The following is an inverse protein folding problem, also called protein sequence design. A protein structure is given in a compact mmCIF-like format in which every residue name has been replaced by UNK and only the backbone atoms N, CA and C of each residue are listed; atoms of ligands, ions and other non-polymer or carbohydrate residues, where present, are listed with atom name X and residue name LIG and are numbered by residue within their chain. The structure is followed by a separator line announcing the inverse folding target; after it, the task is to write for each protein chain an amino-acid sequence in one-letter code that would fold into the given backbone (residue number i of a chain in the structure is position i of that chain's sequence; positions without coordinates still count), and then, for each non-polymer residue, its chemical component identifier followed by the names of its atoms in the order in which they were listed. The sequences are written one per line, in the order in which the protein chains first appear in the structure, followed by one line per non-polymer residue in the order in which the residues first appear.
data_IF_707838770234
#
_entry.id   IF_707838770234
#
_cell.length_a   1.000
_cell.length_b   1.000
_cell.length_c   1.000
_cell.angle_alpha   90.00
_cell.angle_beta   90.00
_cell.angle_gamma   90.00
#
_symmetry.space_group_name_H-M   'P 1'
#
loop_
_entity.id
_entity.type
_entity.pdbx_description
1 polymer ?
#
# COMPACT_ATOMS: atom_id res chain seq x y z
N UNK A 1 19.27 4.16 -16.88
CA UNK A 1 19.29 4.78 -18.21
C UNK A 1 18.19 5.27 -18.80
N UNK A 2 17.13 4.25 -18.68
CA UNK A 2 15.50 4.90 -19.85
C UNK A 2 14.63 5.76 -18.50
N UNK A 3 14.81 5.54 -17.49
CA UNK A 3 14.14 6.37 -16.42
C UNK A 3 14.52 7.74 -16.55
N UNK A 4 16.00 8.13 -16.59
CA UNK A 4 16.83 9.30 -16.69
C UNK A 4 16.58 10.20 -18.05
N UNK A 5 16.72 9.59 -18.95
CA UNK A 5 16.41 9.86 -20.72
C UNK A 5 14.40 10.45 -20.36
N UNK A 6 13.80 9.56 -19.82
CA UNK A 6 12.62 10.15 -19.82
C UNK A 6 12.36 11.50 -18.84
N UNK A 7 13.26 11.76 -18.12
CA UNK A 7 12.94 12.74 -17.31
C UNK A 7 13.22 13.81 -18.35
N UNK A 8 14.33 13.43 -18.69
CA UNK A 8 15.30 14.50 -19.23
C UNK A 8 14.05 15.14 -20.58
N UNK A 9 13.66 14.40 -21.64
CA UNK A 9 12.73 14.73 -22.19
C UNK A 9 11.75 15.51 -21.63
N UNK A 10 11.07 14.77 -20.75
CA UNK A 10 10.14 15.84 -20.21
C UNK A 10 10.22 16.89 -19.50
N UNK A 11 11.32 17.14 -19.04
CA UNK A 11 12.05 18.47 -18.78
C UNK A 11 11.88 19.50 -20.24
N UNK A 12 12.02 18.84 -21.34
CA UNK A 12 12.05 19.45 -22.59
C UNK A 12 10.69 20.19 -22.74
N UNK A 13 9.39 18.76 -22.29
CA UNK A 13 8.50 18.56 -23.03
C UNK A 13 8.12 20.29 -22.09
N UNK A 14 8.07 20.41 -20.94
CA UNK A 14 7.65 21.19 -20.16
C UNK A 14 8.25 22.50 -20.42
N UNK A 15 9.49 22.66 -20.66
CA UNK A 15 9.76 23.78 -20.92
C UNK A 15 8.98 24.78 -22.05
N UNK A 16 9.10 23.77 -23.24
CA UNK A 16 8.27 24.51 -24.86
C UNK A 16 6.50 24.68 -24.19
N UNK A 17 6.36 23.97 -23.04
CA UNK A 17 4.89 24.04 -22.92
C UNK A 17 4.50 25.66 -22.33
N UNK A 18 5.64 25.83 -21.42
CA UNK A 18 5.79 26.35 -20.30
C UNK A 18 5.77 28.03 -21.68
N UNK A 19 7.00 28.10 -22.37
CA UNK A 19 7.23 28.92 -22.98
C UNK A 19 5.89 29.41 -24.00
N UNK A 20 5.04 27.92 -24.12
CA UNK A 20 3.79 28.18 -25.32
C UNK A 20 3.01 29.37 -23.98
N UNK A 21 2.74 28.99 -22.51
CA UNK A 21 1.85 29.75 -22.00
C UNK A 21 2.36 30.80 -22.07
N UNK A 22 3.33 31.61 -21.65
CA UNK A 22 3.93 32.64 -21.13
C UNK A 22 3.59 33.62 -22.60
N UNK A 23 4.17 32.84 -23.79
CA UNK A 23 3.85 33.91 -24.91
C UNK A 23 2.51 34.18 -25.54
N UNK A 24 1.47 33.17 -25.34
CA UNK A 24 -0.25 33.24 -25.54
C UNK A 24 -1.06 33.83 -24.43
N UNK A 25 -0.23 33.98 -23.11
CA UNK A 25 -1.67 34.13 -21.70
C UNK A 25 -0.85 35.51 -21.33
N UNK A 26 0.29 35.08 -20.76
CA UNK A 26 1.44 36.63 -20.14
C UNK A 26 1.93 35.68 -18.81
N UNK A 27 3.50 35.35 -18.43
CA UNK A 27 3.77 34.74 -17.41
C UNK A 27 2.82 35.54 -15.83
N UNK A 28 2.23 36.71 -16.01
CA UNK A 28 1.43 37.15 -14.93
C UNK A 28 0.00 36.41 -14.72
N UNK A 29 0.01 35.69 -15.69
CA UNK A 29 -1.82 35.51 -15.54
C UNK A 29 -1.97 34.07 -15.46
N UNK A 30 -0.85 33.23 -15.36
CA UNK A 30 -0.36 31.72 -15.51
C UNK A 30 0.17 31.80 -13.57
N UNK A 31 -0.86 30.39 -13.09
CA UNK A 31 0.24 30.22 -12.05
C UNK A 31 -0.04 28.02 -12.46
N UNK A 32 1.28 27.65 -12.52
CA UNK A 32 1.50 26.39 -12.65
C UNK A 32 2.06 25.81 -11.37
N UNK A 33 1.22 24.38 -11.29
CA UNK A 33 2.09 23.87 -10.04
C UNK A 33 2.61 22.11 -10.32
N UNK A 34 3.27 21.95 -10.31
CA UNK A 34 3.35 20.13 -10.59
C UNK A 34 3.52 19.74 -9.17
N UNK A 35 3.43 18.05 -9.34
CA UNK A 35 3.42 17.23 -8.52
C UNK A 35 2.98 16.11 -8.43
N UNK A 36 2.90 14.81 -8.27
CA UNK A 36 2.71 13.39 -8.20
C UNK A 36 2.20 12.98 -7.35
N UNK A 37 1.19 11.80 -8.06
CA UNK A 37 0.15 11.44 -6.74
C UNK A 37 0.66 10.40 -5.67
N UNK A 38 1.87 9.77 -6.12
CA UNK A 38 2.55 9.18 -5.38
C UNK A 38 4.27 8.83 -5.53
N UNK A 39 4.88 8.26 -4.60
CA UNK A 39 6.12 8.06 -4.88
C UNK A 39 5.95 6.58 -4.98
N UNK A 40 7.48 6.37 -5.33
CA UNK A 40 7.65 4.47 -4.83
C UNK A 40 9.02 3.82 -5.03
N UNK A 41 8.77 2.75 -3.75
CA UNK A 41 10.05 2.30 -3.83
C UNK A 41 11.14 2.16 -4.84
N UNK A 42 12.30 1.64 -4.24
CA UNK A 42 13.29 1.28 -5.09
C UNK A 42 13.42 -0.30 -5.34
N UNK A 43 13.35 -0.64 -6.60
CA UNK A 43 13.15 -2.18 -7.50
C UNK A 43 14.06 -3.17 -6.24
N UNK A 44 13.60 -3.79 -5.31
CA UNK A 44 13.50 -4.95 -4.47
C UNK A 44 14.85 -5.52 -4.50
N UNK A 45 14.95 -6.09 -5.70
CA UNK A 45 16.29 -6.86 -6.74
C UNK A 45 17.73 -5.75 -5.88
N UNK A 46 17.48 -4.70 -6.61
CA UNK A 46 18.36 -3.57 -6.70
C UNK A 46 19.01 -3.63 -5.37
N UNK A 47 18.25 -3.16 -4.25
CA UNK A 47 18.18 -2.85 -3.06
C UNK A 47 19.34 -3.90 -2.44
N UNK A 48 18.89 -5.22 -2.66
CA UNK A 48 19.95 -6.62 -1.78
C UNK A 48 20.98 -6.78 -2.94
N UNK A 49 21.38 -6.25 -4.04
CA UNK A 49 22.74 -6.29 -4.16
C UNK A 49 23.18 -5.21 -3.61
N UNK A 50 22.79 -4.15 -3.21
CA UNK A 50 23.19 -3.10 -2.23
C UNK A 50 23.41 -3.59 -0.94
N UNK A 51 22.84 -5.06 -0.21
CA UNK A 51 23.11 -5.12 1.01
C UNK A 51 22.17 -4.63 1.82
N UNK A 52 20.81 -3.89 1.64
CA UNK A 52 19.88 -3.53 2.23
C UNK A 52 18.84 -4.27 2.12
N UNK A 53 18.27 -4.18 3.19
CA UNK A 53 17.05 -5.27 3.69
C UNK A 53 15.86 -4.38 2.38
N UNK A 54 15.34 -6.05 2.24
CA UNK A 54 14.13 -5.46 0.70
C UNK A 54 13.58 -6.77 0.80
N UNK A 55 12.49 -6.79 -0.05
CA UNK A 55 11.71 -8.23 -0.58
C UNK A 55 10.55 -8.16 -1.25
N UNK A 56 9.84 -9.50 -2.04
CA UNK A 56 8.79 -9.38 -2.63
C UNK A 56 8.15 -10.70 -1.58
N UNK A 57 7.01 -9.64 -1.60
CA UNK A 57 5.72 -10.85 -0.59
C UNK A 57 4.97 -11.37 -1.77
N UNK A 58 4.63 -12.77 -1.65
CA UNK A 58 3.53 -13.27 -2.68
C UNK A 58 2.98 -13.99 -1.76
N UNK A 59 1.67 -13.56 -1.77
CA UNK A 59 0.50 -13.52 -0.96
C UNK A 59 -0.73 -14.75 -0.77
N UNK A 60 -0.03 -14.96 -2.03
CA UNK A 60 -0.55 -16.82 -2.45
C UNK A 60 -0.60 -17.73 -1.36
N UNK A 61 0.83 -18.49 -1.16
CA UNK A 61 1.05 -18.74 -0.10
C UNK A 61 0.90 -18.54 0.98
N UNK A 62 0.97 -17.16 1.92
CA UNK A 62 0.48 -16.84 3.21
C UNK A 62 -1.23 -16.90 3.36
N UNK A 63 -1.47 -16.87 1.95
CA UNK A 63 -3.71 -16.95 2.09
C UNK A 63 -3.85 -18.25 2.29
N UNK A 64 -3.25 -19.54 1.26
CA UNK A 64 -3.46 -20.77 1.71
C UNK A 64 -3.61 -21.40 2.82
N UNK A 65 -2.47 -20.96 3.24
CA UNK A 65 -2.00 -21.23 5.10
C UNK A 65 -3.16 -21.17 5.76
N UNK A 66 -3.35 -19.79 5.60
CA UNK A 66 -4.59 -19.15 6.55
C UNK A 66 -5.92 -19.83 6.29
N UNK A 67 -5.93 -19.96 4.98
CA UNK A 67 -7.62 -20.72 4.73
C UNK A 67 -7.50 -21.74 5.59
N UNK A 68 -6.12 -22.84 5.06
CA UNK A 68 -5.57 -24.04 6.29
C UNK A 68 -6.02 -24.17 7.76
N UNK A 69 -5.53 -23.25 8.32
CA UNK A 69 -5.62 -22.53 10.05
C UNK A 69 -6.89 -22.53 9.93
N UNK A 70 -7.66 -21.43 9.69
CA UNK A 70 -9.25 -21.00 10.02
C UNK A 70 -9.38 -22.35 9.93
N UNK A 71 -9.77 -23.18 8.61
CA UNK A 71 -10.08 -24.41 8.46
C UNK A 71 -10.57 -25.37 10.30
N UNK A 72 -9.00 -25.73 10.23
CA UNK A 72 -8.50 -26.09 11.62
C UNK A 72 -9.22 -25.80 12.90
N UNK A 73 -9.42 -24.81 12.92
CA UNK A 73 -10.26 -23.98 13.95
C UNK A 73 -11.88 -24.03 13.86
N UNK A 74 -12.61 -23.70 12.45
CA UNK A 74 -13.64 -23.32 13.10
C UNK A 74 -14.08 -24.50 12.12
N UNK A 75 -13.60 -25.87 11.23
CA UNK A 75 -14.30 -26.46 10.64
C UNK A 75 -13.94 -25.56 8.70
N UNK A 76 -14.15 -26.63 8.10
CA UNK A 76 -14.73 -26.46 6.40
C UNK A 76 -14.90 -25.45 6.26
N UNK A 77 -14.84 -24.61 5.52
CA UNK A 77 -15.56 -22.71 5.21
C UNK A 77 -14.17 -21.79 4.46
N UNK A 78 -15.47 -21.43 3.73
CA UNK A 78 -14.83 -20.03 2.62
C UNK A 78 -14.38 -18.63 4.04
N UNK A 79 -13.40 -18.95 4.88
CA UNK A 79 -13.46 -17.93 5.87
C UNK A 79 -12.91 -16.94 5.09
N UNK A 80 -11.97 -17.00 4.36
CA UNK A 80 -11.25 -15.43 3.36
C UNK A 80 -12.15 -15.66 2.03
N UNK A 81 -12.52 -14.24 1.77
CA UNK A 81 -13.54 -14.07 0.57
C UNK A 81 -12.49 -13.72 -0.49
N UNK A 82 -11.65 -12.79 -0.24
CA UNK A 82 -10.56 -12.52 -1.14
C UNK A 82 -9.83 -12.13 -0.41
N UNK A 83 -8.01 -11.47 -0.69
CA UNK A 83 -7.19 -10.64 -0.74
C UNK A 83 -7.01 -9.95 -1.61
N UNK A 84 -6.29 -8.78 -1.18
CA UNK A 84 -5.90 -7.47 -2.28
C UNK A 84 -5.26 -6.24 -1.84
N UNK A 85 -4.58 -5.91 -2.35
CA UNK A 85 -3.74 -4.87 -1.66
C UNK A 85 -3.79 -4.87 -0.51
N UNK A 86 -2.27 -5.88 0.50
CA UNK A 86 -2.22 -5.93 1.61
C UNK A 86 -3.66 -6.53 2.40
N UNK A 87 -4.48 -6.30 1.93
CA UNK A 87 -5.29 -6.96 2.54
C UNK A 87 -6.57 -8.00 2.53
N UNK A 88 -7.40 -8.40 3.76
CA UNK A 88 -7.80 -9.16 4.22
C UNK A 88 -9.56 -9.32 4.17
N UNK A 89 -10.26 -9.88 3.42
CA UNK A 89 -11.58 -9.93 3.50
C UNK A 89 -12.09 -10.86 3.98
N UNK A 90 -12.86 -11.00 4.82
CA UNK A 90 -13.35 -12.18 6.03
C UNK A 90 -14.84 -12.44 5.22
N UNK A 91 -15.51 -13.64 5.47
CA UNK A 91 -16.67 -13.77 5.39
C UNK A 91 -17.48 -13.85 6.67
N UNK A 92 -17.59 -12.70 6.21
CA UNK A 92 -18.47 -12.36 7.98
C UNK A 92 -20.04 -12.69 7.87
N UNK A 93 -20.50 -12.95 6.80
CA UNK A 93 -21.62 -13.74 6.96
C UNK A 93 -21.45 -15.32 7.70
N UNK A 94 -20.48 -15.84 7.26
CA UNK A 94 -20.34 -17.39 7.24
C UNK A 94 -19.59 -17.16 9.27
N UNK A 95 -18.91 -16.33 9.14
CA UNK A 95 -18.62 -15.96 11.03
C UNK A 95 -19.69 -15.97 11.92
N UNK A 96 -20.91 -14.75 11.08
CA UNK A 96 -22.08 -14.58 11.94
C UNK A 96 -22.92 -15.57 11.87
N UNK A 97 -23.12 -16.83 10.40
CA UNK A 97 -23.78 -18.23 10.67
C UNK A 97 -23.19 -19.13 12.08
N UNK A 98 -22.01 -18.93 12.24
CA UNK A 98 -21.66 -19.90 13.21
C UNK A 98 -21.02 -19.18 14.38
N UNK A 99 -22.25 -18.08 14.46
CA UNK A 99 -22.11 -17.27 15.83
C UNK A 99 -20.55 -17.25 16.38
N UNK A 100 -19.74 -16.89 15.48
CA UNK A 100 -18.25 -16.57 16.19
C UNK A 100 -18.31 -14.64 16.13
N UNK A 101 -17.54 -14.08 17.06
CA UNK A 101 -17.21 -13.40 17.08
C UNK A 101 -16.29 -12.56 16.25
N UNK A 102 -16.32 -11.13 15.57
CA UNK A 102 -15.67 -11.48 14.19
C UNK A 102 -13.99 -10.67 14.70
N UNK A 103 -14.52 -9.64 15.64
CA UNK A 103 -13.13 -8.58 15.75
C UNK A 103 -12.01 -10.68 16.57
N UNK A 104 -12.76 -11.38 17.09
CA UNK A 104 -11.83 -12.81 17.46
C UNK A 104 -11.22 -13.17 16.31
N UNK A 105 -11.97 -13.52 15.36
CA UNK A 105 -11.35 -13.75 13.82
C UNK A 105 -10.60 -13.19 13.53
N UNK A 106 -10.52 -11.84 13.30
CA UNK A 106 -9.89 -11.08 13.11
C UNK A 106 -8.46 -10.70 13.28
N UNK A 107 -8.73 -11.11 15.11
CA UNK A 107 -7.12 -11.04 15.85
C UNK A 107 -6.59 -12.09 15.17
N UNK A 108 -7.39 -13.36 15.13
CA UNK A 108 -7.05 -14.75 14.83
C UNK A 108 -5.64 -14.91 13.25
N UNK A 109 -6.42 -13.92 12.56
CA UNK A 109 -6.22 -13.82 11.62
C UNK A 109 -4.92 -13.06 11.74
N UNK A 110 -5.16 -11.98 12.07
CA UNK A 110 -3.62 -10.68 12.34
C UNK A 110 -2.09 -12.10 12.98
N UNK A 111 -2.72 -12.18 13.91
CA UNK A 111 -1.86 -12.82 14.34
C UNK A 111 -1.19 -14.34 14.08
N UNK A 112 -2.08 -14.99 13.02
CA UNK A 112 -1.13 -15.85 11.97
C UNK A 112 -0.24 -15.18 10.71
N UNK A 113 -0.80 -13.76 10.36
CA UNK A 113 -0.32 -13.19 9.07
C UNK A 113 1.08 -12.42 9.56
N UNK A 114 1.10 -12.29 10.86
CA UNK A 114 2.46 -11.52 11.20
C UNK A 114 3.11 -13.00 11.55
N UNK A 115 3.57 -13.91 10.97
CA UNK A 115 3.93 -15.08 11.14
C UNK A 115 4.94 -15.14 10.29
N UNK A 116 4.70 -14.56 8.82
CA UNK A 116 5.15 -14.84 7.39
C UNK A 116 6.35 -13.63 7.67
N UNK A 117 7.25 -14.18 6.69
CA UNK A 117 8.46 -13.49 6.49
C UNK A 117 7.92 -11.81 5.50
N UNK A 118 8.54 -10.45 5.87
CA UNK A 118 8.13 -9.69 5.06
C UNK A 118 6.88 -8.65 5.55
N UNK A 119 5.89 -9.30 6.60
CA UNK A 119 4.39 -9.05 7.53
C UNK A 119 5.08 -7.93 8.60
N UNK A 120 5.17 -6.97 8.61
CA UNK A 120 5.78 -6.04 9.68
C UNK A 120 4.86 -6.03 10.97
N UNK A 121 3.71 -5.54 10.33
CA UNK A 121 2.00 -5.38 11.13
C UNK A 121 1.73 -6.26 10.66
N UNK A 122 0.29 -6.56 11.03
CA UNK A 122 -1.49 -6.63 10.81
C UNK A 122 -1.74 -6.28 11.67
N UNK A 123 -2.58 -5.51 11.46
CA UNK A 123 -4.05 -4.66 11.95
C UNK A 123 -5.59 -4.78 11.66
N UNK A 124 -5.86 -5.10 12.78
CA UNK A 124 -7.66 -5.87 12.49
C UNK A 124 -8.34 -4.14 12.16
N UNK A 125 -9.43 -4.26 11.21
CA UNK A 125 -10.45 -3.34 11.07
C UNK A 125 -10.86 -2.85 12.65
N UNK A 126 -10.89 -3.52 13.55
CA UNK A 126 -11.64 -3.16 14.76
C UNK A 126 -10.66 -2.52 15.47
N UNK A 127 -9.17 -2.75 15.33
CA UNK A 127 -8.33 -2.05 16.21
C UNK A 127 -8.06 -0.08 15.23
N UNK A 128 -8.43 -0.32 14.12
CA UNK A 128 -8.48 0.97 13.16
C UNK A 128 -9.75 1.80 13.70
N UNK A 129 -10.84 1.32 13.99
CA UNK A 129 -11.82 1.92 14.03
C UNK A 129 -12.09 2.68 16.24
N UNK A 130 -11.29 1.82 16.79
CA UNK A 130 -11.64 2.44 18.53
C UNK A 130 -9.79 2.67 18.92
N UNK A 131 -8.99 2.76 17.85
CA UNK A 131 -7.83 2.91 18.77
C UNK A 131 -7.62 4.66 17.35
N UNK A 132 -6.34 5.28 17.75
CA UNK A 132 -6.56 6.84 17.67
C UNK A 132 -4.20 6.79 17.51
N UNK A 133 -3.86 6.92 15.64
CA UNK A 133 -2.97 6.76 15.63
C UNK A 133 -2.59 8.37 14.99
N UNK A 134 -1.47 8.91 15.80
CA UNK A 134 -1.37 10.17 15.33
C UNK A 134 -0.28 10.43 14.60
N UNK A 135 0.63 9.51 14.52
CA UNK A 135 2.00 9.99 13.45
C UNK A 135 2.08 8.00 12.86
N UNK A 136 3.26 8.46 11.91
CA UNK A 136 3.83 6.80 11.37
C UNK A 136 2.72 6.41 10.10
N UNK A 137 3.20 5.23 9.83
CA UNK A 137 2.12 4.28 9.26
C UNK A 137 1.16 3.73 9.64
N UNK A 138 0.78 3.43 10.58
CA UNK A 138 -0.85 3.06 11.33
C UNK A 138 -1.02 4.23 11.22
N UNK A 139 -1.20 5.79 11.04
CA UNK A 139 -1.95 6.71 11.00
C UNK A 139 -2.25 7.10 9.98
N UNK A 140 -1.17 6.62 8.31
CA UNK A 140 -1.82 6.91 7.45
C UNK A 140 -2.47 5.81 7.03
N UNK A 141 -2.39 4.57 7.17
CA UNK A 141 -3.38 3.68 7.32
C UNK A 141 -5.11 3.86 8.02
N UNK A 142 -4.90 4.18 8.99
CA UNK A 142 -6.09 4.77 9.65
C UNK A 142 -6.89 5.81 9.08
N UNK A 143 -5.91 6.48 8.43
CA UNK A 143 -6.54 7.41 7.77
C UNK A 143 -7.57 7.23 6.38
N UNK A 144 -6.84 6.40 5.70
CA UNK A 144 -7.06 5.51 4.20
C UNK A 144 -8.69 4.44 4.86
N UNK A 145 -8.53 3.69 6.19
CA UNK A 145 -9.92 2.61 6.30
C UNK A 145 -10.70 3.42 6.15
N UNK A 146 -11.67 2.71 6.05
CA UNK A 146 -13.82 2.74 5.24
C UNK A 146 -13.81 1.67 6.10
N UNK A 147 -14.82 1.19 7.06
CA UNK A 147 -15.48 -0.15 7.80
C UNK A 147 -16.15 -0.70 7.09
N UNK A 148 -16.97 0.03 5.96
CA UNK A 148 -17.38 -0.66 4.65
C UNK A 148 -16.59 -1.33 3.44
N UNK A 149 -15.74 -0.68 3.40
CA UNK A 149 -14.82 -0.95 1.70
C UNK A 149 -13.40 -1.70 2.20
N UNK A 150 -13.00 -1.16 3.22
CA UNK A 150 -11.23 -1.78 3.61
C UNK A 150 -11.63 -2.96 4.02
N UNK A 151 -10.60 -3.86 3.90
CA UNK A 151 -10.49 -5.54 4.35
C UNK A 151 -10.58 -5.73 6.04
N UNK A 152 -10.71 -6.61 6.51
CA UNK A 152 -11.24 -6.85 7.98
C UNK A 152 -9.56 -6.68 8.65
N UNK A 153 -8.42 -7.80 8.22
CA UNK A 153 -6.76 -7.61 8.49
C UNK A 153 -6.18 -6.51 7.37
N UNK A 154 -5.75 -5.65 7.62
CA UNK A 154 -5.04 -5.18 6.93
C UNK A 154 -2.88 -5.12 7.14
N UNK A 155 -2.32 -5.70 6.33
CA UNK A 155 -1.37 -5.60 6.15
C UNK A 155 0.00 -4.85 5.94
N UNK A 156 0.56 -4.44 6.87
CA UNK A 156 1.91 -3.49 6.83
C UNK A 156 3.16 -4.07 6.18
N UNK A 157 4.09 -4.42 5.07
CA UNK A 157 5.06 -5.17 5.06
C UNK A 157 5.97 -4.31 5.49
N UNK A 158 7.63 -4.96 5.54
CA UNK A 158 8.36 -4.29 5.83
C UNK A 158 8.79 -3.14 4.95
N UNK A 159 9.41 -2.03 5.20
CA UNK A 159 9.79 -1.49 4.34
C UNK A 159 10.73 -2.07 3.18
N UNK A 160 10.54 -1.42 1.93
CA UNK A 160 11.14 -2.14 0.88
C UNK A 160 11.00 -3.17 0.47
N UNK A 161 9.60 -4.06 0.96
CA UNK A 161 8.76 -5.17 0.75
C UNK A 161 7.68 -4.37 -0.36
N UNK A 162 7.38 -5.36 -1.79
CA UNK A 162 6.37 -5.06 -1.67
C UNK A 162 5.39 -6.32 -2.77
N UNK A 163 4.33 -6.29 -2.72
CA UNK A 163 3.82 -7.16 -3.73
C UNK A 163 3.67 -7.05 -5.13
N UNK A 164 4.40 -7.23 -6.18
CA UNK A 164 5.15 -7.15 -7.03
C UNK A 164 6.09 -8.38 -7.93
N UNK A 165 6.08 -8.39 -9.12
CA UNK A 165 6.94 -9.03 -10.02
C UNK A 165 8.26 -8.97 -9.23
N UNK A 166 9.25 -10.02 -9.41
CA UNK A 166 10.49 -9.85 -8.77
C UNK A 166 11.68 -8.93 -9.82
N UNK A 167 11.08 -7.99 -10.76
CA UNK A 167 11.53 -7.37 -11.62
C UNK A 167 11.22 -5.91 -11.55
N UNK A 168 10.18 -5.41 -11.21
CA UNK A 168 9.54 -4.48 -10.82
C UNK A 168 9.68 -3.67 -9.65
N UNK A 169 8.79 -2.64 -9.31
CA UNK A 169 8.76 -2.21 -7.97
C UNK A 169 7.15 -1.68 -8.55
N UNK A 170 6.63 -0.93 -7.35
CA UNK A 170 5.21 -0.24 -7.14
C UNK A 170 5.04 0.25 -5.77
N UNK A 171 3.82 0.93 -5.48
CA UNK A 171 3.56 1.90 -4.22
C UNK A 171 2.44 1.61 -3.41
N UNK A 172 2.17 1.99 -2.40
CA UNK A 172 0.55 1.67 -1.39
C UNK A 172 1.46 2.05 -0.92
N UNK A 173 2.15 1.70 -0.09
CA UNK A 173 2.84 2.03 1.63
C UNK A 173 2.43 2.91 2.27
N UNK A 174 2.48 2.58 3.14
CA UNK A 174 2.28 3.96 4.55
C UNK A 174 3.73 4.69 4.49
N UNK A 175 4.77 4.36 3.61
CA UNK A 175 5.56 4.52 4.09
C UNK A 175 6.29 5.95 3.42
N UNK A 176 7.32 7.04 3.84
CA UNK A 176 7.29 8.12 3.64
C UNK A 176 8.22 8.06 1.25
N UNK A 177 8.61 7.24 1.21
CA UNK A 177 8.98 7.54 0.24
C UNK A 177 8.00 6.74 -0.96
N UNK A 178 6.54 6.45 -0.39
CA UNK A 178 5.13 6.61 -1.49
C UNK A 178 4.54 7.97 -0.97
N UNK A 179 4.71 8.01 -0.01
CA UNK A 179 3.99 9.27 0.67
C UNK A 179 4.43 10.96 0.10
N UNK A 180 5.96 11.02 0.07
CA UNK A 180 6.68 12.06 0.18
C UNK A 180 7.29 12.58 -1.37
N UNK A 181 5.95 13.07 -2.01
CA UNK A 181 6.20 13.75 -3.63
C UNK A 181 6.37 15.17 -3.30
N UNK A 182 6.95 15.57 -4.32
CA UNK A 182 7.21 17.16 -4.79
C UNK A 182 5.85 17.76 -4.83
N UNK A 183 6.36 18.96 -4.55
CA UNK A 183 4.94 20.14 -4.68
C UNK A 183 5.84 21.48 -5.66
N UNK A 184 5.90 21.72 -6.58
CA UNK A 184 6.52 23.05 -7.23
C UNK A 184 5.52 23.61 -7.73
N UNK A 185 5.74 25.20 -7.48
CA UNK A 185 5.15 26.42 -8.27
C UNK A 185 6.14 26.96 -9.18
N UNK A 186 5.25 27.55 -9.68
CA UNK A 186 5.90 28.40 -11.13
C UNK A 186 4.96 29.29 -11.57
N UNK A 187 5.21 30.38 -11.96
CA UNK A 187 4.69 31.69 -12.76
C UNK A 187 3.91 32.89 -11.28
N UNK A 188 3.51 33.30 -11.75
CA UNK A 188 2.74 34.77 -10.71
C UNK A 188 3.39 35.94 -10.50
#
# INVERSE_FOLDING_TARGET
KETQDTYLRLDRDLADFLDFLEQHIGSENVLVFLTADHGAVRTPSYLKDRKIPAGYFEAEEPVAKLKVYLNSLYGVGNWVKTYGNAQLFLNRELIAEKTLRLEVVQQQVADFMLGFKGVQKAVTGRTLERSEFTSGVLASLQRGYNPKRSGDVLLVLDPAWIEYSHTGTTHGSGYTYDQHVPLIWYGW
#
